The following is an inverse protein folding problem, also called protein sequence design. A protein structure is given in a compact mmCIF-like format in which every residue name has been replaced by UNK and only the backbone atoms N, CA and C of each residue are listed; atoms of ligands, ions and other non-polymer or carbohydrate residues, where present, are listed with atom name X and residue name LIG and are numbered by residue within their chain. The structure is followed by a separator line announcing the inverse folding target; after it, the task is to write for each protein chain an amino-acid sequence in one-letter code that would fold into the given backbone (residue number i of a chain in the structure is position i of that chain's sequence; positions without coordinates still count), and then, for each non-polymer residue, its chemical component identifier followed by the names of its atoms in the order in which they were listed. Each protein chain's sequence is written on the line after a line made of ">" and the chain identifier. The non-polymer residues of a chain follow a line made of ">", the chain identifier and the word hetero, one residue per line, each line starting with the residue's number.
data_IF_903663741777
#
_entry.id   IF_903663741777
#
_cell.length_a   1.000
_cell.length_b   1.000
_cell.length_c   1.000
_cell.angle_alpha   90.00
_cell.angle_beta   90.00
_cell.angle_gamma   90.00
#
_symmetry.space_group_name_H-M   'P 1'
#
loop_
_entity.id
_entity.type
_entity.pdbx_description
1 polymer ?
#
# COMPACT_ATOMS: atom_id res chain seq x y z
N UNK A 1 10.81 -2.04 5.03
CA UNK A 1 11.35 -1.02 4.22
C UNK A 1 10.34 -0.13 3.51
N UNK A 2 10.98 1.04 4.08
CA UNK A 2 10.04 1.96 3.29
C UNK A 2 10.62 1.85 1.74
N UNK A 3 9.58 1.99 0.71
CA UNK A 3 9.98 2.09 -0.72
C UNK A 3 10.07 3.53 -1.55
N UNK A 4 10.82 3.68 -2.44
CA UNK A 4 11.52 5.09 -2.90
C UNK A 4 10.61 5.06 -4.06
N UNK A 5 10.47 4.60 -4.46
CA UNK A 5 9.17 4.33 -5.46
C UNK A 5 8.28 2.99 -5.82
N UNK A 6 7.14 3.46 -6.62
CA UNK A 6 6.44 2.49 -6.80
C UNK A 6 7.33 1.65 -7.52
N UNK A 7 8.28 1.24 -8.35
CA UNK A 7 9.28 0.13 -8.79
C UNK A 7 9.36 -1.01 -7.79
N UNK A 8 9.40 -0.50 -6.67
CA UNK A 8 10.27 -1.00 -5.57
C UNK A 8 8.69 -1.90 -4.59
N UNK A 9 8.32 -2.03 -4.78
CA UNK A 9 6.80 -2.86 -4.90
C UNK A 9 7.22 -4.05 -5.33
N UNK A 10 6.68 -5.06 -4.10
CA UNK A 10 6.24 -6.74 -4.46
C UNK A 10 5.89 -6.60 -6.15
N UNK A 11 6.27 -7.68 -6.64
CA UNK A 11 5.12 -7.84 -7.97
C UNK A 11 3.95 -8.19 -7.57
N UNK A 12 3.67 -9.23 -6.56
CA UNK A 12 2.07 -9.10 -6.15
C UNK A 12 0.95 -8.24 -5.73
N UNK A 13 1.98 -6.75 -5.18
CA UNK A 13 1.25 -5.79 -5.28
C UNK A 13 1.45 -4.82 -6.81
N UNK A 14 2.31 -4.56 -7.21
CA UNK A 14 2.29 -4.23 -8.45
C UNK A 14 1.25 -4.39 -9.53
N UNK A 15 1.26 -6.24 -9.91
CA UNK A 15 0.57 -6.67 -10.67
C UNK A 15 -0.90 -6.31 -10.26
N UNK A 16 -1.41 -5.95 -9.24
CA UNK A 16 -2.87 -5.94 -9.02
C UNK A 16 -3.18 -4.55 -9.11
N UNK A 17 -2.48 -3.74 -8.65
CA UNK A 17 -2.92 -2.21 -8.45
C UNK A 17 -2.43 -1.86 -9.83
N UNK A 18 -3.28 -0.34 -10.48
CA UNK A 18 -3.24 0.29 -10.61
C UNK A 18 -2.35 1.33 -10.35
N UNK A 19 -1.14 1.80 -11.48
CA UNK A 19 -0.44 3.43 -11.13
C UNK A 19 -0.64 4.01 -9.79
N UNK A 20 -1.60 4.73 -9.91
CA UNK A 20 -2.22 5.90 -8.78
C UNK A 20 -2.51 4.83 -7.67
N UNK A 21 -2.46 4.08 -7.76
CA UNK A 21 -3.72 2.92 -6.62
C UNK A 21 -1.92 2.22 -5.74
N UNK A 22 -0.42 2.34 -6.92
CA UNK A 22 0.18 2.00 -6.35
C UNK A 22 1.00 3.05 -5.53
N UNK A 23 0.73 4.30 -5.91
CA UNK A 23 1.29 5.54 -5.46
C UNK A 23 0.86 5.81 -4.11
N UNK A 24 -0.55 5.24 -4.01
CA UNK A 24 -1.13 5.47 -2.58
C UNK A 24 -0.76 4.84 -1.47
N UNK A 25 -0.48 3.12 -2.13
CA UNK A 25 0.48 2.40 -1.36
C UNK A 25 1.63 2.75 -0.72
N UNK A 26 2.16 3.21 -1.96
CA UNK A 26 4.17 3.62 -1.37
C UNK A 26 3.50 4.87 -0.22
N UNK A 27 2.96 5.56 -0.66
CA UNK A 27 2.84 6.64 0.22
C UNK A 27 2.42 6.50 1.67
N UNK A 28 1.09 5.45 2.00
CA UNK A 28 0.73 5.24 2.97
C UNK A 28 1.57 5.12 3.96
N UNK A 29 2.25 3.40 3.45
CA UNK A 29 3.39 2.18 3.40
C UNK A 29 4.50 3.08 4.37
N UNK A 30 5.28 3.77 4.02
CA UNK A 30 6.50 4.59 4.46
C UNK A 30 5.61 5.82 5.48
N UNK A 31 4.49 6.36 5.50
CA UNK A 31 4.04 6.75 6.32
C UNK A 31 4.03 6.10 7.88
N UNK A 32 3.28 5.07 7.61
CA UNK A 32 2.40 4.07 8.75
C UNK A 32 4.18 3.53 8.87
N UNK A 33 5.38 3.48 8.25
CA UNK A 33 6.72 2.68 8.38
C UNK A 33 6.84 3.47 9.28
N UNK A 34 6.59 4.99 9.48
CA UNK A 34 7.64 5.68 10.28
C UNK A 34 6.51 5.94 11.94
N UNK A 35 5.48 5.95 11.18
CA UNK A 35 4.70 5.92 12.45
C UNK A 35 4.90 4.60 13.66
N UNK A 36 4.80 3.70 13.08
CA UNK A 36 5.19 2.17 14.14
C UNK A 36 6.61 2.00 14.10
N UNK A 37 7.01 2.90 13.99
CA UNK A 37 9.25 3.07 14.36
C UNK A 37 9.20 2.28 15.60
N UNK A 38 8.53 2.17 16.86
CA UNK A 38 8.21 1.77 17.94
C UNK A 38 7.82 0.31 18.10
N UNK A 39 7.98 -0.63 17.02
CA UNK A 39 7.34 -1.92 16.72
C UNK A 39 8.43 -2.40 16.12
N UNK A 40 8.50 -3.26 16.66
CA UNK A 40 9.69 -4.75 16.08
C UNK A 40 9.42 -4.70 14.50
N UNK A 41 10.58 -4.95 14.08
CA UNK A 41 10.88 -4.89 12.22
C UNK A 41 9.54 -6.06 11.85
N UNK A 42 9.55 -6.55 11.91
CA UNK A 42 8.49 -7.80 11.71
C UNK A 42 6.61 -7.18 11.76
N UNK A 43 6.55 -6.85 13.14
CA UNK A 43 4.87 -6.43 13.60
C UNK A 43 5.04 -4.69 12.96
N UNK A 44 6.29 -4.06 12.70
CA UNK A 44 6.38 -2.57 11.77
C UNK A 44 5.97 -3.19 10.23
N UNK A 45 6.66 -4.09 9.78
CA UNK A 45 6.23 -4.56 8.25
C UNK A 45 4.97 -4.15 8.04
N UNK A 46 4.38 -5.61 9.23
CA UNK A 46 3.01 -5.97 9.00
C UNK A 46 1.46 -4.39 8.99
N UNK A 47 1.87 -4.42 9.99
CA UNK A 47 1.21 -2.58 10.42
C UNK A 47 1.30 -1.68 9.38
N UNK A 48 2.52 -1.27 8.50
CA UNK A 48 2.73 -0.75 7.27
C UNK A 48 1.94 -1.47 6.40
N UNK A 49 2.01 -2.61 6.03
CA UNK A 49 1.25 -3.09 5.01
C UNK A 49 -0.32 -2.91 5.22
N UNK A 50 -0.75 -3.29 6.94
CA UNK A 50 -2.13 -2.99 7.31
C UNK A 50 -2.79 -1.57 6.21
N UNK A 51 -2.04 -0.69 6.57
CA UNK A 51 -2.51 0.75 6.68
C UNK A 51 -2.08 0.91 5.12
N UNK A 52 -1.22 0.50 4.54
CA UNK A 52 -1.19 0.93 2.87
C UNK A 52 -2.61 0.02 2.19
N UNK A 53 -2.77 -1.21 2.46
CA UNK A 53 -4.33 -1.31 2.07
C UNK A 53 -5.24 -0.68 2.51
N UNK A 54 -5.53 -0.18 3.49
CA UNK A 54 -6.56 0.63 4.00
C UNK A 54 -6.83 1.75 3.09
N UNK A 55 -5.73 2.22 2.89
CA UNK A 55 -5.97 3.67 2.33
C UNK A 55 -5.87 3.39 0.88
N UNK A 56 -5.46 2.23 0.18
CA UNK A 56 -5.84 1.74 -1.60
C UNK A 56 -7.35 1.62 -1.45
N UNK A 57 -8.06 1.35 -0.37
CA UNK A 57 -9.19 1.04 -0.40
C UNK A 57 -10.73 2.09 -0.04
N UNK A 58 -10.06 2.99 0.39
CA UNK A 58 -10.58 4.11 0.66
C UNK A 58 -11.12 4.72 -0.96
N UNK A 59 -10.27 4.83 -1.93
CA UNK A 59 -10.24 5.50 -3.45
C UNK A 59 -10.49 4.15 -4.54
N UNK A 60 -9.97 3.27 -3.97
CA UNK A 60 -10.26 1.83 -4.76
C UNK A 60 -11.01 0.45 -4.53
N UNK A 61 -11.61 0.11 -5.37
CA UNK A 61 -12.68 -1.29 -4.93
C UNK A 61 -11.93 -2.13 -5.85
N UNK A 62 -11.69 -3.48 -4.89
CA UNK A 62 -11.90 -4.74 -5.76
C UNK A 62 -13.03 -5.41 -6.41
N UNK A 63 -12.76 -5.54 -8.09
CA UNK A 63 -13.08 -6.06 -8.98
C UNK A 63 -12.87 -7.21 -9.32
N UNK A 64 -13.02 -8.61 -9.30
CA UNK A 64 -12.56 -9.78 -9.46
C UNK A 64 -11.02 -9.91 -9.29
N UNK A 65 -9.85 -9.82 -9.93
CA UNK A 65 -8.34 -9.79 -9.75
C UNK A 65 -8.01 -8.04 -9.92
N UNK A 66 -8.80 -7.45 -10.10
CA UNK A 66 -8.57 -6.03 -10.93
C UNK A 66 -8.99 -5.04 -9.32
N UNK A 67 -7.98 -3.69 -9.43
CA UNK A 67 -8.65 -3.14 -8.66
C UNK A 67 -8.78 -1.49 -9.38
N UNK A 68 -10.13 -1.12 -9.46
CA UNK A 68 -11.37 0.25 -9.78
C UNK A 68 -11.22 0.99 -9.01
N UNK A 69 -10.88 2.55 -9.87
CA UNK A 69 -11.36 3.37 -9.08
C UNK A 69 -12.44 3.96 -8.45
N UNK A 70 -12.66 4.00 -7.65
CA UNK A 70 -14.30 4.53 -6.98
C UNK A 70 -14.65 5.33 -7.54
N UNK A 71 -16.13 5.42 -8.14
CA UNK A 71 -16.79 6.90 -8.70
C UNK A 71 -17.22 7.86 -8.42
N UNK A 72 -16.36 8.14 -7.31
CA UNK A 72 -16.85 9.19 -6.62
C UNK A 72 -15.28 10.56 -5.95
#
# INVERSE_FOLDING_TARGET
>A
MPYSSIDDLPASVRTHLPPHAQEIYVGAFNGAWQEYAWEGPEEREKSAHRVAWAAVKRKYVKMGDSWIARGD
#
